data_IF_368330377213
#
_entry.id   IF_368330377213
#
_cell.length_a   1.000
_cell.length_b   1.000
_cell.length_c   1.000
_cell.angle_alpha   90.00
_cell.angle_beta   90.00
_cell.angle_gamma   90.00
#
_symmetry.space_group_name_H-M   'P 1'
#
loop_
_entity.id
_entity.type
_entity.pdbx_description
1 polymer ?
#
# COMPACT_ATOMS: atom_id res chain seq x y z
N UNK A 1 -18.43 10.03 -5.80
CA UNK A 1 -18.47 8.33 -6.58
C UNK A 1 -16.97 7.75 -6.22
N UNK A 2 -17.09 6.71 -5.68
CA UNK A 2 -16.43 5.95 -5.42
C UNK A 2 -16.12 4.74 -6.06
N UNK A 3 -15.38 5.07 -7.42
CA UNK A 3 -14.80 4.02 -7.80
C UNK A 3 -13.67 3.68 -7.71
N UNK A 4 -14.43 2.33 -7.22
CA UNK A 4 -13.39 0.91 -7.11
C UNK A 4 -13.37 0.35 -8.28
N UNK A 5 -12.19 0.20 -9.22
CA UNK A 5 -12.10 -0.18 -10.25
C UNK A 5 -10.35 -1.08 -10.62
N UNK A 6 -10.45 -1.90 -10.98
CA UNK A 6 -9.67 -3.37 -11.24
C UNK A 6 -9.35 -3.84 -10.24
N UNK A 7 -8.55 -5.29 -10.74
CA UNK A 7 -7.86 -6.48 -9.85
C UNK A 7 -6.62 -5.59 -9.48
N UNK A 8 -5.79 -4.72 -10.03
CA UNK A 8 -4.82 -3.68 -9.52
C UNK A 8 -4.39 -3.36 -8.39
N UNK A 9 -6.25 -2.64 -7.53
CA UNK A 9 -6.33 -2.08 -6.72
C UNK A 9 -6.13 -3.38 -5.29
N UNK A 10 -6.56 -4.76 -5.91
CA UNK A 10 -6.67 -5.65 -4.81
C UNK A 10 -5.50 -6.35 -4.25
N UNK A 11 -4.60 -6.26 -5.45
CA UNK A 11 -3.31 -6.88 -5.17
C UNK A 11 -2.25 -6.05 -4.43
N UNK A 12 -2.27 -4.28 -4.72
CA UNK A 12 -1.35 -3.63 -3.66
C UNK A 12 -2.45 -3.70 -2.38
N UNK A 13 -3.59 -3.79 -2.37
CA UNK A 13 -4.45 -3.98 -1.03
C UNK A 13 -4.08 -4.98 -0.15
N UNK A 14 -3.75 -6.07 -0.91
CA UNK A 14 -3.04 -7.15 -0.14
C UNK A 14 -1.91 -6.94 -0.09
N UNK A 15 -0.57 -6.59 -0.36
CA UNK A 15 0.39 -5.93 -0.08
C UNK A 15 0.90 -5.14 0.98
N UNK A 16 -0.11 -4.52 1.06
CA UNK A 16 -0.21 -3.24 1.98
C UNK A 16 -0.88 -3.90 3.05
N UNK A 17 -1.58 -4.70 3.22
CA UNK A 17 -2.06 -5.60 4.42
C UNK A 17 -0.92 -6.63 4.96
N UNK A 18 0.12 -7.33 3.82
CA UNK A 18 1.13 -8.36 4.52
C UNK A 18 2.07 -6.99 5.03
N UNK A 19 2.60 -6.07 4.61
CA UNK A 19 3.50 -5.08 5.03
C UNK A 19 2.77 -4.85 6.65
N UNK A 20 1.60 -4.66 6.94
CA UNK A 20 1.02 -4.29 8.25
C UNK A 20 0.75 -5.39 9.18
N UNK A 21 0.91 -6.54 8.62
CA UNK A 21 1.03 -7.95 8.99
C UNK A 21 2.37 -8.23 9.69
N UNK A 22 3.45 -7.94 8.74
CA UNK A 22 4.94 -8.11 9.18
C UNK A 22 5.34 -6.97 9.88
N UNK A 23 5.07 -6.13 9.95
CA UNK A 23 5.07 -4.94 11.31
C UNK A 23 4.66 -5.51 12.26
N UNK A 24 3.23 -6.05 12.32
CA UNK A 24 3.15 -6.31 13.76
C UNK A 24 3.83 -7.77 14.37
N UNK A 25 4.40 -8.71 13.26
CA UNK A 25 4.92 -9.67 13.45
C UNK A 25 6.46 -9.17 13.96
N UNK A 26 6.39 -8.40 13.77
CA UNK A 26 8.19 -7.76 13.80
C UNK A 26 8.57 -7.97 12.70
N UNK A 27 8.63 -8.99 11.57
CA UNK A 27 8.75 -8.74 10.30
C UNK A 27 9.74 -7.50 9.22
N UNK A 28 10.81 -7.17 9.82
CA UNK A 28 10.62 -5.47 8.94
C UNK A 28 11.48 -6.10 7.89
N UNK A 29 12.34 -6.92 7.56
CA UNK A 29 12.75 -8.06 6.36
C UNK A 29 11.55 -7.89 5.46
N UNK A 30 10.27 -8.93 5.65
CA UNK A 30 9.49 -8.77 4.87
C UNK A 30 8.70 -7.03 4.24
N UNK A 31 8.60 -6.92 5.54
CA UNK A 31 8.50 -5.35 5.40
C UNK A 31 9.15 -4.11 4.20
N UNK A 32 10.47 -4.34 4.21
CA UNK A 32 10.56 -3.38 3.19
C UNK A 32 10.59 -4.20 2.30
N UNK A 33 10.68 -5.62 1.89
CA UNK A 33 10.77 -6.11 0.45
C UNK A 33 9.26 -5.69 -0.29
N UNK A 34 8.02 -5.78 0.56
CA UNK A 34 7.20 -5.39 0.27
C UNK A 34 6.76 -3.92 0.25
N UNK A 35 7.46 -2.73 0.82
CA UNK A 35 7.73 -1.41 0.49
C UNK A 35 9.00 -1.45 -0.86
N UNK A 36 9.45 -2.40 -0.93
CA UNK A 36 10.10 -1.90 -2.39
C UNK A 36 9.07 -2.28 -3.79
N UNK A 37 8.76 -3.28 -3.21
CA UNK A 37 7.52 -3.88 -4.66
C UNK A 37 6.41 -3.15 -4.66
N UNK A 38 5.97 -2.08 -3.68
CA UNK A 38 5.10 -1.27 -3.70
C UNK A 38 5.20 0.06 -4.82
N UNK A 39 6.79 0.34 -4.40
CA UNK A 39 7.44 1.36 -5.12
C UNK A 39 7.86 0.93 -6.90
N UNK A 40 8.08 -0.25 -6.85
CA UNK A 40 7.98 -0.75 -8.33
C UNK A 40 6.70 -0.74 -8.83
N UNK A 41 5.87 -0.90 -8.14
CA UNK A 41 3.96 -0.61 -8.68
C UNK A 41 3.98 0.77 -8.93
N UNK A 42 4.35 1.69 -8.12
CA UNK A 42 4.22 3.05 -7.97
C UNK A 42 3.03 3.36 -7.13
N UNK A 43 3.53 2.87 -6.23
CA UNK A 43 2.53 3.36 -4.88
C UNK A 43 3.36 4.14 -3.91
N UNK A 44 3.03 5.10 -3.31
CA UNK A 44 4.10 5.51 -2.21
C UNK A 44 2.92 5.31 -0.92
N UNK A 45 4.12 4.96 0.01
CA UNK A 45 3.06 4.18 1.16
C UNK A 45 3.93 5.71 2.11
N UNK A 46 3.24 6.72 2.94
CA UNK A 46 3.14 7.78 3.46
C UNK A 46 2.35 6.89 5.07
N UNK A 47 3.60 7.18 6.26
CA UNK A 47 3.29 7.06 7.50
C UNK A 47 3.23 8.19 8.23
N UNK A 48 2.32 8.55 8.52
CA UNK A 48 1.25 9.53 9.70
C UNK A 48 1.57 9.55 11.04
N UNK A 49 1.34 10.34 11.46
CA UNK A 49 0.95 10.29 13.41
C UNK A 49 -0.66 9.51 13.13
N UNK A 50 -1.34 9.80 12.03
CA UNK A 50 -3.26 9.31 12.36
C UNK A 50 -3.13 8.47 11.99
N UNK A 51 -1.94 7.20 10.93
CA UNK A 51 -2.49 6.18 10.53
C UNK A 51 -1.46 6.25 9.44
N UNK A 52 -1.75 4.91 8.65
CA UNK A 52 -0.59 4.58 7.34
C UNK A 52 -1.38 5.56 6.35
N UNK A 53 -0.70 5.81 5.51
CA UNK A 53 -1.38 6.45 4.21
C UNK A 53 -0.83 6.06 3.08
N UNK A 54 -1.43 5.16 1.74
CA UNK A 54 -1.10 4.67 0.58
C UNK A 54 -1.49 5.65 -0.42
N UNK A 55 -0.84 5.77 -1.27
CA UNK A 55 -1.08 6.63 -2.56
C UNK A 55 -0.73 5.56 -3.53
N UNK A 56 -2.10 5.28 -4.23
CA UNK A 56 -1.91 4.06 -5.52
C UNK A 56 -1.63 5.60 -6.81
N UNK A 57 -0.75 5.01 -7.57
CA UNK A 57 -0.93 6.27 -8.99
C UNK A 57 -1.13 5.55 -9.91
N UNK A 58 -2.72 4.82 -10.28
CA UNK A 58 -2.61 4.02 -11.79
C UNK A 58 -3.30 4.88 -12.63
N UNK A 59 -2.55 4.98 -14.00
CA UNK A 59 -3.29 5.45 -14.87
C UNK A 59 -3.68 6.97 -15.26
N UNK A 60 -3.40 7.42 -14.03
CA UNK A 60 -3.50 8.99 -13.94
C UNK A 60 -4.61 9.50 -12.75
N UNK A 61 -5.20 7.99 -11.98
CA UNK A 61 -5.63 8.25 -10.71
C UNK A 61 -5.32 7.84 -9.72
N UNK A 62 -4.97 9.14 -8.66
CA UNK A 62 -4.29 9.18 -7.94
C UNK A 62 -5.47 8.84 -6.49
N UNK A 63 -5.26 7.50 -5.79
CA UNK A 63 -6.06 7.00 -4.92
C UNK A 63 -5.18 7.03 -3.34
N UNK A 64 -6.31 7.97 -2.19
CA UNK A 64 -5.61 7.72 -1.16
C UNK A 64 -6.36 6.57 -0.18
N UNK A 65 -5.60 5.76 0.61
CA UNK A 65 -5.87 4.61 1.35
C UNK A 65 -5.44 5.23 2.52
N UNK A 66 -6.58 4.71 3.31
CA UNK A 66 -6.31 5.02 5.09
C UNK A 66 -6.46 3.81 5.49
N UNK A 67 -5.13 3.23 6.61
CA UNK A 67 -5.70 1.97 6.83
C UNK A 67 -5.19 2.56 8.73
#
# INVERSE_FOLDING_TARGET
QKTYGGELDEEILKLIRQRQTARKDKDWALADRIRDELKEKGVEIQDTQKGVKVLVDNKGTKKVYTV
#
